data_IF_094005141043
#
_entry.id   IF_094005141043
#
_cell.length_a   1.000
_cell.length_b   1.000
_cell.length_c   1.000
_cell.angle_alpha   90.00
_cell.angle_beta   90.00
_cell.angle_gamma   90.00
#
_symmetry.space_group_name_H-M   'P 1'
#
loop_
_entity.id
_entity.type
_entity.pdbx_description
1 polymer ?
#
# COMPACT_ATOMS: atom_id res chain seq x y z
N UNK A 1 13.14 47.95 -4.75
CA UNK A 1 11.56 47.44 -4.47
C UNK A 1 11.54 45.93 -5.31
N UNK A 2 11.58 44.83 -4.99
CA UNK A 2 12.09 43.51 -5.79
C UNK A 2 10.38 42.64 -5.84
N UNK A 3 9.57 42.87 -7.00
CA UNK A 3 8.37 42.12 -6.80
C UNK A 3 8.78 40.94 -6.88
N UNK A 4 8.21 40.31 -5.58
CA UNK A 4 8.20 38.48 -5.68
C UNK A 4 7.40 38.01 -6.37
N UNK A 5 7.58 37.75 -7.64
CA UNK A 5 6.76 36.91 -8.47
C UNK A 5 6.17 35.75 -8.05
N UNK A 6 4.86 35.66 -7.58
CA UNK A 6 3.90 34.47 -7.23
C UNK A 6 4.05 33.23 -8.41
N UNK A 7 5.25 32.20 -8.34
CA UNK A 7 4.86 31.07 -8.81
C UNK A 7 4.80 30.20 -8.35
N UNK A 8 3.34 29.73 -8.79
CA UNK A 8 2.61 28.67 -8.13
C UNK A 8 2.88 27.34 -7.98
N UNK A 9 3.91 26.92 -6.84
CA UNK A 9 4.05 25.81 -6.73
C UNK A 9 3.29 24.15 -6.80
N UNK A 10 3.14 23.96 -8.28
CA UNK A 10 2.24 22.82 -8.52
C UNK A 10 3.19 21.27 -8.52
N UNK A 11 3.96 21.39 -7.32
CA UNK A 11 4.55 20.27 -7.32
C UNK A 11 4.70 19.26 -5.75
N UNK A 12 3.86 19.47 -4.83
CA UNK A 12 3.42 19.13 -3.57
C UNK A 12 3.20 17.60 -4.04
N UNK A 13 2.11 16.95 -4.38
CA UNK A 13 1.62 15.62 -4.36
C UNK A 13 2.42 14.44 -5.14
N UNK A 14 2.63 15.18 -6.13
CA UNK A 14 3.77 13.81 -7.39
C UNK A 14 4.95 13.20 -6.27
N UNK A 15 5.86 13.98 -5.59
CA UNK A 15 6.53 14.06 -4.76
C UNK A 15 6.34 12.62 -3.45
N UNK A 16 5.00 12.95 -2.33
CA UNK A 16 4.54 12.14 -2.01
C UNK A 16 4.46 10.56 -1.96
N UNK A 17 3.71 10.43 -2.87
CA UNK A 17 3.23 9.29 -3.41
C UNK A 17 4.15 8.57 -3.99
N UNK A 18 6.02 9.13 -4.71
CA UNK A 18 6.84 8.22 -4.30
C UNK A 18 7.18 8.14 -3.37
N UNK A 19 7.58 8.70 -2.56
CA UNK A 19 8.47 8.56 -1.46
C UNK A 19 7.82 7.70 -0.41
N UNK A 20 6.25 7.93 -0.28
CA UNK A 20 5.29 6.38 0.48
C UNK A 20 5.49 5.56 -0.37
N UNK A 21 6.19 5.29 -1.61
CA UNK A 21 5.83 3.97 -2.31
C UNK A 21 7.20 3.44 -2.05
N UNK A 22 8.39 4.37 -2.09
CA UNK A 22 9.79 3.89 -1.71
C UNK A 22 9.85 3.58 -0.13
N UNK A 23 9.34 4.35 0.87
CA UNK A 23 9.36 3.49 2.23
C UNK A 23 9.19 2.25 2.17
N UNK A 24 7.79 2.16 1.58
CA UNK A 24 7.03 1.00 1.18
C UNK A 24 7.48 -0.05 0.93
N UNK A 25 8.57 0.18 -0.06
CA UNK A 25 9.22 -0.90 -0.77
C UNK A 25 10.24 -1.47 0.21
N UNK A 26 10.67 -0.49 1.24
CA UNK A 26 11.79 -1.14 1.98
C UNK A 26 11.56 -1.32 3.60
N UNK A 27 10.12 -1.18 3.99
CA UNK A 27 9.65 -1.30 5.33
C UNK A 27 8.38 -1.84 5.43
N UNK A 28 7.92 -2.28 4.98
CA UNK A 28 6.75 -3.34 5.12
C UNK A 28 6.95 -4.46 5.35
N UNK A 29 7.55 -4.96 5.74
CA UNK A 29 7.37 -6.87 6.31
C UNK A 29 6.33 -6.76 7.24
N UNK A 30 5.17 -7.85 6.13
CA UNK A 30 3.94 -7.80 6.67
C UNK A 30 3.80 -8.98 7.95
N UNK A 31 3.50 -8.70 8.77
CA UNK A 31 3.55 -9.47 10.29
C UNK A 31 3.26 -10.69 10.00
N UNK A 32 3.39 -11.73 10.74
CA UNK A 32 3.31 -13.10 10.57
C UNK A 32 1.91 -13.79 10.12
N UNK A 33 1.37 -13.32 11.18
CA UNK A 33 -0.48 -13.35 11.38
C UNK A 33 -0.57 -12.72 9.79
N UNK A 34 -0.25 -11.52 9.45
CA UNK A 34 -1.29 -11.47 7.94
C UNK A 34 -0.14 -12.17 7.31
N UNK A 35 0.65 -12.05 6.90
CA UNK A 35 1.22 -13.09 5.62
C UNK A 35 0.55 -14.50 5.89
N UNK A 36 0.76 -15.36 7.09
CA UNK A 36 -0.24 -16.46 6.90
C UNK A 36 -1.84 -16.73 6.64
N UNK A 37 -2.39 -15.66 6.83
CA UNK A 37 -3.81 -15.03 6.12
C UNK A 37 -3.46 -15.22 4.86
N UNK A 38 -2.62 -14.26 4.84
CA UNK A 38 -2.18 -14.29 3.11
C UNK A 38 -1.94 -15.39 2.09
N UNK A 39 -0.95 -16.44 2.60
CA UNK A 39 -0.69 -17.40 1.64
C UNK A 39 -2.22 -18.48 2.57
N UNK A 40 -2.93 -18.46 3.12
CA UNK A 40 -4.37 -19.19 3.12
C UNK A 40 -5.33 -19.33 1.89
N UNK A 41 -5.46 -17.91 1.22
CA UNK A 41 -5.82 -17.83 0.42
C UNK A 41 -5.79 -18.31 -0.86
N UNK A 42 -4.83 -19.03 -1.10
CA UNK A 42 -4.06 -19.85 -1.73
C UNK A 42 -3.86 -19.38 -3.70
N UNK A 43 -3.77 -17.58 -3.77
CA UNK A 43 -4.13 -16.80 -4.96
C UNK A 43 -3.45 -17.37 -5.86
N UNK A 44 -3.48 -16.90 -7.04
CA UNK A 44 -2.65 -17.35 -8.21
C UNK A 44 -1.18 -16.18 -7.88
N UNK A 45 -0.17 -16.58 -8.62
CA UNK A 45 0.76 -15.30 -8.33
C UNK A 45 0.86 -14.10 -8.79
N UNK A 46 -0.45 -13.77 -9.71
CA UNK A 46 -0.35 -12.31 -10.49
C UNK A 46 -0.89 -11.52 -9.37
N UNK A 47 -2.14 -12.16 -8.52
CA UNK A 47 -3.32 -11.76 -8.07
C UNK A 47 -2.36 -11.58 -6.31
N UNK A 48 -1.54 -12.65 -5.41
CA UNK A 48 -0.69 -12.37 -4.84
C UNK A 48 -0.04 -11.33 -4.87
N UNK A 49 0.25 -11.05 -6.32
CA UNK A 49 1.46 -9.61 -6.33
C UNK A 49 0.38 -8.60 -6.34
N UNK A 50 -0.69 -8.48 -6.74
CA UNK A 50 -1.47 -6.92 -6.54
C UNK A 50 -1.93 -7.19 -5.20
N UNK A 51 -2.39 -8.06 -4.33
CA UNK A 51 -2.84 -7.58 -3.21
C UNK A 51 -1.83 -7.76 -2.55
N UNK A 52 -0.33 -8.02 -2.31
CA UNK A 52 0.71 -7.32 -1.33
C UNK A 52 1.12 -6.10 -1.58
N UNK A 53 0.71 -5.38 -2.98
CA UNK A 53 0.59 -3.98 -3.51
C UNK A 53 -0.15 -3.45 -2.54
N UNK A 54 -1.57 -3.89 -2.60
CA UNK A 54 -2.73 -3.25 -1.51
C UNK A 54 -2.54 -3.23 0.02
N UNK A 55 -2.67 -4.10 0.13
CA UNK A 55 -1.52 -4.72 1.80
C UNK A 55 -0.75 -3.43 2.41
N UNK A 56 -0.08 -3.34 1.44
CA UNK A 56 0.77 -2.20 1.71
C UNK A 56 0.88 -0.91 2.00
N UNK A 57 -0.49 -0.10 1.50
CA UNK A 57 -0.74 0.75 2.18
C UNK A 57 -1.41 1.30 3.19
N UNK A 58 -1.45 -0.17 3.72
CA UNK A 58 -3.01 -0.42 4.80
C UNK A 58 -2.00 -0.60 6.61
N UNK A 59 -2.26 0.14 7.59
CA UNK A 59 -2.31 -0.49 8.69
C UNK A 59 -2.32 -2.09 9.17
N UNK A 60 -2.18 -2.33 9.89
CA UNK A 60 -1.80 -4.04 9.97
C UNK A 60 -3.51 -4.50 10.29
N UNK A 61 -4.33 -3.47 10.84
CA UNK A 61 -5.88 -3.69 11.30
C UNK A 61 -6.86 -3.86 9.91
N UNK A 62 -6.40 -2.93 8.84
CA UNK A 62 -6.78 -2.68 7.79
C UNK A 62 -6.21 -3.75 7.00
N UNK A 63 -4.93 -4.12 7.08
CA UNK A 63 -5.05 -5.67 6.08
C UNK A 63 -5.70 -6.77 6.62
N UNK A 64 -5.79 -6.71 7.62
CA UNK A 64 -6.35 -8.00 8.50
C UNK A 64 -7.98 -8.17 7.50
N UNK A 65 -8.30 -6.72 7.72
CA UNK A 65 -10.05 -6.33 7.57
C UNK A 65 -9.93 -6.74 5.93
N UNK A 66 -8.85 -6.03 4.90
CA UNK A 66 -9.02 -6.83 3.81
C UNK A 66 -9.12 -7.97 3.25
N UNK A 67 -7.81 -8.89 4.15
CA UNK A 67 -7.84 -10.29 3.85
C UNK A 67 -9.13 -11.16 4.22
N UNK A 68 -9.91 -10.30 5.45
CA UNK A 68 -10.84 -11.41 5.55
C UNK A 68 -12.32 -10.94 4.51
N UNK A 69 -12.61 -9.83 3.85
CA UNK A 69 -13.27 -9.75 3.09
C UNK A 69 -12.84 -10.43 1.79
N UNK A 70 -11.51 -10.44 1.31
CA UNK A 70 -11.22 -11.38 0.27
C UNK A 70 -11.26 -12.65 0.51
N UNK A 71 -11.47 -13.33 1.55
CA UNK A 71 -11.56 -14.66 1.84
C UNK A 71 -13.40 -14.99 1.93
N UNK A 72 -13.80 -13.79 1.43
CA UNK A 72 -15.35 -14.01 1.63
C UNK A 72 -15.61 -14.22 0.16
N UNK A 73 -15.25 -13.34 -0.56
CA UNK A 73 -15.70 -13.31 -2.02
C UNK A 73 -14.58 -14.87 -2.65
N UNK A 74 -13.63 -15.13 -1.84
CA UNK A 74 -13.40 -16.21 -2.43
C UNK A 74 -14.07 -17.55 -2.53
N UNK A 75 -15.05 -17.69 -1.60
CA UNK A 75 -16.19 -19.03 -0.98
C UNK A 75 -17.50 -18.90 -2.08
#
# INVERSE_FOLDING_TARGET
MLLINNNENGGGFEKVEVVKRYFYRIFTVLSKDVREQLMSLNLPKDELKEVKKELAFLSEDKQKEFLTELAKDNK
#
